data_IF_887364904702
#
_entry.id   IF_887364904702
#
_cell.length_a   1.000
_cell.length_b   1.000
_cell.length_c   1.000
_cell.angle_alpha   90.00
_cell.angle_beta   90.00
_cell.angle_gamma   90.00
#
_symmetry.space_group_name_H-M   'P 1'
#
loop_
_entity.id
_entity.type
_entity.pdbx_description
1 polymer ?
#
# COMPACT_ATOMS: atom_id res chain seq x y z
N UNK A 1 32.17 24.78 -22.35
CA UNK A 1 32.58 23.47 -22.72
C UNK A 1 33.56 23.30 -21.79
N UNK A 2 32.76 22.38 -20.52
CA UNK A 2 34.27 21.83 -19.65
C UNK A 2 33.32 20.85 -19.57
N UNK A 3 33.32 19.64 -19.39
CA UNK A 3 33.10 18.58 -19.24
C UNK A 3 33.74 18.05 -17.88
N UNK A 4 33.13 16.98 -16.96
CA UNK A 4 33.83 16.49 -15.90
C UNK A 4 34.24 16.61 -14.36
N UNK A 5 33.38 16.64 -13.13
CA UNK A 5 34.13 15.50 -12.52
C UNK A 5 32.83 15.16 -11.79
N UNK A 6 31.78 13.93 -12.02
CA UNK A 6 30.86 13.69 -11.02
C UNK A 6 32.20 12.46 -9.93
N UNK A 7 31.89 12.92 -8.63
CA UNK A 7 32.68 11.88 -7.58
C UNK A 7 33.81 12.41 -6.75
N UNK A 8 33.63 13.08 -5.37
CA UNK A 8 33.96 12.67 -3.91
C UNK A 8 33.24 13.04 -3.25
N UNK A 9 33.32 12.72 -2.18
CA UNK A 9 32.92 13.34 -0.64
C UNK A 9 31.92 12.92 0.06
N UNK A 10 31.60 10.99 0.07
CA UNK A 10 31.34 10.74 1.34
C UNK A 10 31.86 11.14 2.45
N UNK A 11 31.91 11.73 3.55
CA UNK A 11 31.86 11.58 4.61
C UNK A 11 31.81 12.62 5.69
N UNK A 12 31.17 11.90 6.79
CA UNK A 12 30.65 12.89 8.12
C UNK A 12 28.85 14.01 8.25
N UNK A 13 28.17 13.10 8.94
CA UNK A 13 28.56 12.95 10.65
C UNK A 13 27.11 12.47 10.84
N UNK A 14 27.19 11.10 11.96
CA UNK A 14 26.74 10.79 12.54
C UNK A 14 25.80 11.70 13.89
N UNK A 15 25.04 11.65 14.04
CA UNK A 15 24.17 12.04 15.61
C UNK A 15 22.81 10.85 15.53
N UNK A 16 22.81 10.00 15.93
CA UNK A 16 22.60 9.62 17.50
C UNK A 16 20.87 9.59 17.95
N UNK A 17 20.27 8.71 18.30
CA UNK A 17 19.00 8.61 18.53
C UNK A 17 18.79 9.24 19.31
N UNK A 18 17.61 9.48 20.35
CA UNK A 18 16.48 7.89 20.74
C UNK A 18 15.26 8.06 20.82
N UNK A 19 14.43 6.59 20.25
CA UNK A 19 13.58 6.02 20.76
C UNK A 19 12.74 7.23 21.88
N UNK A 20 11.31 6.98 21.67
CA UNK A 20 10.55 7.22 22.68
C UNK A 20 9.31 5.93 22.73
N UNK A 21 9.39 5.19 23.90
CA UNK A 21 8.63 4.20 24.00
C UNK A 21 7.51 4.75 24.39
N UNK A 22 6.16 4.78 24.17
CA UNK A 22 5.35 4.97 25.17
C UNK A 22 4.49 3.78 25.54
N UNK A 23 4.60 3.60 27.02
CA UNK A 23 4.31 2.58 27.97
C UNK A 23 2.53 2.78 27.84
N UNK A 24 1.93 1.87 27.97
CA UNK A 24 0.57 1.66 28.48
C UNK A 24 0.36 1.14 29.48
N UNK A 25 -0.53 1.97 30.76
CA UNK A 25 -0.31 1.31 31.91
C UNK A 25 -1.13 0.04 32.25
N UNK A 26 -1.09 -0.83 33.11
CA UNK A 26 -1.99 -2.32 33.34
C UNK A 26 -2.70 -1.56 34.48
N UNK A 27 -4.33 -2.22 34.22
CA UNK A 27 -5.01 -1.85 35.30
C UNK A 27 -5.38 -2.81 35.87
N UNK A 28 -4.79 -3.44 37.27
CA UNK A 28 -5.20 -4.95 37.77
C UNK A 28 -6.62 -4.76 38.39
N UNK A 29 -7.51 -5.25 38.13
CA UNK A 29 -8.73 -5.30 39.07
C UNK A 29 -8.70 -6.91 39.37
N UNK A 30 -8.39 -7.57 40.63
CA UNK A 30 -8.69 -8.50 41.51
C UNK A 30 -9.25 -9.46 41.50
N UNK A 31 -8.23 -10.77 42.44
CA UNK A 31 -8.43 -12.06 42.69
C UNK A 31 -9.23 -12.46 43.53
N UNK A 32 -10.02 -14.09 43.18
CA UNK A 32 -10.25 -15.00 44.27
C UNK A 32 -10.93 -15.70 43.27
N UNK A 33 -10.62 -17.08 43.99
CA UNK A 33 -10.29 -17.74 44.68
C UNK A 33 -9.68 -19.06 43.64
N UNK A 34 -8.59 -19.88 44.40
CA UNK A 34 -9.01 -21.35 44.71
C UNK A 34 -9.25 -21.97 45.57
N UNK A 35 -9.47 -23.48 46.29
CA UNK A 35 -8.41 -24.51 45.44
C UNK A 35 -9.09 -25.97 44.76
N UNK A 36 -7.90 -26.49 44.53
CA UNK A 36 -8.12 -28.13 44.52
C UNK A 36 -9.04 -28.90 43.45
N UNK A 37 -8.39 -29.90 42.87
CA UNK A 37 -7.54 -30.90 43.07
C UNK A 37 -7.66 -32.07 41.29
N UNK A 38 -6.61 -32.74 41.40
CA UNK A 38 -5.87 -33.75 40.18
C UNK A 38 -6.28 -33.73 38.68
N UNK A 39 -5.68 -34.24 38.18
CA UNK A 39 -4.43 -35.65 37.86
C UNK A 39 -3.41 -34.87 36.79
N UNK A 40 -2.64 -35.07 37.25
CA UNK A 40 -1.11 -35.28 36.05
C UNK A 40 -1.09 -36.45 35.91
N UNK A 41 -0.84 -36.62 34.54
CA UNK A 41 -1.09 -37.70 33.42
C UNK A 41 0.17 -37.16 32.36
N UNK A 42 0.87 -38.49 32.58
CA UNK A 42 1.90 -38.46 31.40
C UNK A 42 1.80 -37.45 30.42
N UNK A 43 3.34 -37.29 30.34
CA UNK A 43 3.90 -36.81 28.72
C UNK A 43 4.06 -38.15 28.32
N UNK A 44 3.43 -38.85 27.29
CA UNK A 44 3.59 -39.89 26.17
C UNK A 44 4.45 -39.46 25.03
N UNK A 45 5.24 -39.42 24.45
CA UNK A 45 6.47 -39.25 23.67
C UNK A 45 5.77 -40.78 22.77
N UNK A 46 4.69 -40.18 21.76
CA UNK A 46 4.44 -40.71 20.39
C UNK A 46 4.39 -40.12 19.38
N UNK A 47 5.44 -39.92 18.81
CA UNK A 47 5.89 -39.36 17.26
C UNK A 47 5.06 -40.29 16.43
N UNK A 48 4.05 -39.91 16.33
CA UNK A 48 3.20 -40.68 14.64
C UNK A 48 3.44 -39.35 14.16
N UNK A 49 4.23 -39.72 13.14
CA UNK A 49 4.09 -38.68 11.68
C UNK A 49 2.85 -39.36 11.15
N UNK A 50 1.62 -38.52 10.83
CA UNK A 50 1.08 -38.19 10.05
C UNK A 50 1.80 -38.07 8.42
N UNK A 51 2.40 -38.38 8.25
CA UNK A 51 3.01 -38.23 6.73
C UNK A 51 2.25 -38.64 5.64
N UNK A 52 0.97 -38.00 5.47
CA UNK A 52 -0.05 -38.17 4.25
C UNK A 52 0.38 -38.26 2.93
N UNK A 53 0.67 -39.57 2.27
CA UNK A 53 1.21 -39.15 1.36
C UNK A 53 0.88 -38.40 -0.05
N UNK A 54 1.13 -37.76 -0.48
CA UNK A 54 0.59 -37.08 -1.97
C UNK A 54 -0.02 -35.54 -1.96
N UNK A 55 0.13 -34.98 -0.42
CA UNK A 55 -0.52 -33.73 -0.37
C UNK A 55 0.65 -32.73 -0.80
N UNK A 56 2.21 -32.90 -0.85
CA UNK A 56 3.51 -31.86 -0.78
C UNK A 56 3.11 -32.20 -2.69
N UNK A 57 2.46 -32.93 -3.67
CA UNK A 57 2.44 -32.82 -4.92
C UNK A 57 1.60 -32.44 -5.46
N UNK A 58 0.37 -32.41 -4.43
CA UNK A 58 -1.02 -31.95 -4.87
C UNK A 58 -0.55 -30.02 -4.76
N UNK A 59 0.08 -29.70 -3.51
CA UNK A 59 0.27 -28.30 -2.79
C UNK A 59 1.30 -27.53 -3.95
N UNK A 60 2.01 -28.62 -4.58
CA UNK A 60 3.06 -28.12 -5.44
C UNK A 60 2.51 -27.85 -6.76
N UNK A 61 1.34 -28.91 -7.36
CA UNK A 61 0.54 -28.77 -8.08
C UNK A 61 -0.46 -27.78 -8.22
N UNK A 62 -1.00 -27.34 -7.42
CA UNK A 62 -1.87 -26.00 -6.77
C UNK A 62 -1.05 -24.80 -6.89
N UNK A 63 0.29 -24.49 -6.49
CA UNK A 63 0.76 -23.51 -6.55
C UNK A 63 1.58 -23.39 -7.71
N UNK A 64 1.87 -24.31 -8.43
CA UNK A 64 1.99 -24.47 -9.88
C UNK A 64 1.12 -24.25 -10.80
N UNK A 65 -0.20 -24.70 -11.19
CA UNK A 65 -1.08 -24.27 -11.30
C UNK A 65 -1.63 -22.86 -11.20
N UNK A 66 -1.52 -22.16 -10.09
CA UNK A 66 -2.22 -20.72 -9.70
C UNK A 66 -0.79 -20.09 -9.89
N UNK A 67 0.26 -19.96 -10.09
CA UNK A 67 1.92 -19.00 -10.23
C UNK A 67 2.22 -19.23 -11.95
N UNK A 68 1.46 -18.73 -12.47
CA UNK A 68 1.89 -17.84 -13.48
C UNK A 68 2.36 -16.46 -12.57
N UNK A 69 3.54 -15.92 -12.19
CA UNK A 69 2.88 -14.26 -11.90
C UNK A 69 3.04 -13.54 -12.90
N UNK A 70 3.32 -13.79 -13.82
CA UNK A 70 3.25 -13.20 -15.34
C UNK A 70 1.97 -12.94 -15.85
N UNK A 71 1.21 -13.81 -15.81
CA UNK A 71 -0.43 -13.33 -15.59
C UNK A 71 -1.32 -13.54 -14.60
N UNK A 72 -0.84 -12.54 -13.42
CA UNK A 72 -1.42 -11.78 -12.64
C UNK A 72 -1.99 -10.82 -13.54
N UNK A 73 -3.28 -10.75 -13.23
CA UNK A 73 -4.08 -9.73 -13.77
C UNK A 73 -3.64 -8.33 -12.73
N UNK A 74 -3.63 -6.96 -13.55
CA UNK A 74 -2.84 -6.02 -12.59
C UNK A 74 -4.20 -5.44 -11.69
N UNK A 75 -3.70 -4.98 -10.51
CA UNK A 75 -4.48 -4.77 -9.62
C UNK A 75 -5.16 -3.40 -9.86
N UNK A 76 -4.44 -2.16 -10.29
CA UNK A 76 -4.73 -1.22 -10.80
C UNK A 76 -4.15 -1.14 -12.21
N UNK A 77 -4.98 -0.89 -13.00
CA UNK A 77 -4.74 -0.23 -14.23
C UNK A 77 -4.49 1.16 -14.61
N UNK A 78 -4.03 1.98 -15.92
CA UNK A 78 -3.81 3.02 -16.01
C UNK A 78 -5.03 3.77 -16.14
N UNK A 79 -6.03 3.06 -16.84
CA UNK A 79 -7.23 3.80 -17.09
C UNK A 79 -8.20 4.13 -15.88
N UNK A 80 -7.77 3.35 -14.61
CA UNK A 80 -8.57 3.37 -13.23
C UNK A 80 -8.37 4.44 -12.50
N UNK A 81 -6.51 4.79 -13.18
CA UNK A 81 -6.15 6.18 -12.26
C UNK A 81 -6.27 7.04 -12.97
N UNK A 82 -6.67 7.13 -14.32
CA UNK A 82 -7.09 8.28 -14.95
C UNK A 82 -8.67 8.40 -14.63
N UNK A 83 -9.71 7.73 -14.75
CA UNK A 83 -10.68 7.83 -13.76
C UNK A 83 -10.79 8.34 -12.71
N UNK A 84 -10.02 7.65 -11.48
CA UNK A 84 -10.38 8.18 -10.36
C UNK A 84 -9.78 10.01 -10.19
N UNK A 85 -8.38 10.21 -11.10
CA UNK A 85 -8.54 11.69 -11.32
C UNK A 85 -8.88 12.31 -11.55
N UNK A 86 -10.17 12.59 -12.55
CA UNK A 86 -11.29 13.16 -12.90
C UNK A 86 -12.22 12.81 -11.97
N UNK A 87 -12.29 11.76 -11.23
CA UNK A 87 -13.16 12.07 -10.26
C UNK A 87 -13.23 12.81 -9.17
N UNK A 88 -11.40 13.07 -8.90
CA UNK A 88 -11.41 14.19 -8.23
C UNK A 88 -11.09 15.53 -8.60
N UNK A 89 -11.38 15.63 -9.64
CA UNK A 89 -11.25 17.25 -10.56
C UNK A 89 -12.46 17.48 -10.65
N UNK A 90 -13.34 16.63 -11.04
CA UNK A 90 -15.05 17.02 -10.60
C UNK A 90 -15.50 17.60 -9.16
N UNK A 91 -15.05 16.42 -8.20
CA UNK A 91 -15.37 17.09 -6.85
C UNK A 91 -14.88 18.20 -6.35
N UNK A 92 -13.88 18.37 -6.95
CA UNK A 92 -13.04 19.98 -6.82
C UNK A 92 -13.45 21.12 -7.75
N UNK A 93 -14.22 20.51 -8.69
CA UNK A 93 -15.00 22.22 -9.04
C UNK A 93 -16.07 21.82 -8.97
N UNK A 94 -16.86 21.02 -8.09
CA UNK A 94 -17.97 21.10 -7.05
C UNK A 94 -18.03 21.73 -6.16
N UNK A 95 -16.83 21.78 -5.25
CA UNK A 95 -16.63 21.91 -4.06
C UNK A 95 -16.47 23.99 -4.59
N UNK A 96 -16.07 24.14 -5.68
CA UNK A 96 -15.44 25.55 -5.75
C UNK A 96 -16.86 26.13 -6.40
N UNK A 97 -17.58 25.48 -6.78
CA UNK A 97 -18.98 25.70 -7.47
C UNK A 97 -19.80 26.04 -5.69
N UNK A 98 -19.52 25.20 -4.87
CA UNK A 98 -20.46 25.64 -3.60
C UNK A 98 -19.94 26.48 -2.84
N UNK A 99 -18.63 26.73 -2.85
CA UNK A 99 -17.63 28.02 -2.01
C UNK A 99 -18.47 29.38 -2.95
N UNK A 100 -18.78 29.11 -4.13
CA UNK A 100 -19.21 30.53 -4.76
C UNK A 100 -20.61 30.81 -4.42
N UNK A 101 -21.43 29.79 -4.44
CA UNK A 101 -22.75 30.04 -4.02
C UNK A 101 -22.90 30.42 -2.26
N UNK A 102 -22.03 29.90 -1.66
CA UNK A 102 -22.14 30.04 -0.29
C UNK A 102 -21.61 31.21 0.22
N UNK A 103 -20.88 32.04 -0.55
CA UNK A 103 -20.04 33.58 -0.80
C UNK A 103 -21.38 34.77 -1.37
N UNK A 104 -22.36 34.01 -2.44
CA UNK A 104 -23.55 35.09 -2.65
C UNK A 104 -24.54 34.90 -1.78
N UNK A 105 -24.84 33.87 -0.65
CA UNK A 105 -25.47 33.12 -0.22
C UNK A 105 -25.02 33.99 1.49
N UNK A 106 -23.97 34.56 1.33
CA UNK A 106 -23.45 35.47 2.60
C UNK A 106 -23.71 36.72 2.23
N UNK A 107 -23.38 37.34 1.31
CA UNK A 107 -23.60 38.69 0.37
C UNK A 107 -24.77 38.73 0.42
N UNK A 108 -26.45 38.16 0.18
CA UNK A 108 -27.24 38.38 0.21
C UNK A 108 -27.72 38.51 1.87
N UNK A 109 -27.42 37.79 2.73
CA UNK A 109 -27.34 37.91 4.20
C UNK A 109 -26.81 38.86 4.63
N UNK A 110 -26.04 39.67 4.32
CA UNK A 110 -25.46 41.01 4.95
C UNK A 110 -26.24 41.84 4.35
N UNK A 111 -26.61 41.81 3.00
CA UNK A 111 -27.61 42.90 2.55
C UNK A 111 -28.72 42.60 3.89
N UNK A 112 -29.58 41.99 3.36
CA UNK A 112 -30.95 41.74 4.12
C UNK A 112 -30.80 42.27 5.68
N UNK A 113 -29.57 41.83 6.38
CA UNK A 113 -29.72 42.64 7.88
C UNK A 113 -29.60 44.22 7.78
N UNK A 114 -29.07 44.64 6.74
CA UNK A 114 -28.50 46.16 6.35
C UNK A 114 -29.91 46.62 6.06
N UNK A 115 -30.29 46.29 5.41
CA UNK A 115 -31.87 46.63 4.85
C UNK A 115 -32.93 46.57 5.07
N UNK A 116 -33.15 45.77 6.09
CA UNK A 116 -34.57 45.31 7.09
C UNK A 116 -34.40 46.54 8.65
N UNK A 117 -33.26 46.66 8.98
CA UNK A 117 -32.78 47.18 10.21
C UNK A 117 -33.57 45.99 10.91
N UNK A 118 -33.30 44.75 10.58
CA UNK A 118 -33.96 43.74 11.43
C UNK A 118 -32.97 43.79 13.09
N UNK A 119 -33.97 43.75 14.37
CA UNK A 119 -33.26 43.81 15.62
C UNK A 119 -33.94 42.65 16.63
N UNK A 120 -33.25 42.33 17.24
CA UNK A 120 -34.14 41.67 17.98
C UNK A 120 -33.99 39.82 17.79
N UNK A 121 -35.47 39.45 17.82
CA UNK A 121 -36.09 38.16 17.80
C UNK A 121 -35.80 37.95 15.91
N UNK A 122 -36.03 38.64 15.36
CA UNK A 122 -35.90 38.46 13.70
C UNK A 122 -34.56 38.53 13.75
N UNK A 123 -33.56 39.57 13.73
CA UNK A 123 -32.14 39.14 12.94
C UNK A 123 -31.87 37.64 13.71
N UNK A 124 -32.02 37.32 15.27
CA UNK A 124 -31.96 35.75 15.77
C UNK A 124 -32.48 35.27 14.81
N UNK A 125 -33.78 35.31 13.96
CA UNK A 125 -34.41 34.42 13.20
C UNK A 125 -33.38 33.90 11.62
N UNK A 126 -33.06 34.94 11.60
CA UNK A 126 -32.50 35.55 9.87
C UNK A 126 -30.89 34.97 10.17
N UNK A 127 -30.24 34.97 11.29
CA UNK A 127 -28.89 34.81 11.97
C UNK A 127 -28.90 32.73 11.50
N UNK A 128 -29.85 32.40 12.89
CA UNK A 128 -29.78 30.87 12.69
C UNK A 128 -30.33 29.96 11.73
N UNK A 129 -31.08 30.66 10.73
CA UNK A 129 -31.47 29.98 9.39
C UNK A 129 -29.80 30.25 8.50
N UNK A 130 -29.46 31.50 8.40
CA UNK A 130 -28.02 31.47 7.64
C UNK A 130 -27.08 30.40 8.45
N UNK A 131 -27.03 30.23 9.27
CA UNK A 131 -25.93 29.37 9.99
C UNK A 131 -26.20 27.97 9.47
N UNK A 132 -27.75 27.78 10.06
CA UNK A 132 -28.12 26.03 9.10
C UNK A 132 -27.64 25.84 7.78
N UNK A 133 -28.26 26.95 7.03
CA UNK A 133 -27.79 26.88 5.67
C UNK A 133 -26.11 26.81 5.31
N UNK A 134 -25.29 27.46 5.66
CA UNK A 134 -24.06 27.68 5.84
C UNK A 134 -23.37 26.41 6.22
N UNK A 135 -23.89 25.41 6.94
CA UNK A 135 -22.76 24.18 7.17
C UNK A 135 -23.26 22.85 6.80
N UNK A 136 -24.90 23.30 6.12
CA UNK A 136 -26.08 22.22 5.69
C UNK A 136 -24.79 21.35 4.45
N UNK A 137 -23.71 20.47 4.51
CA UNK A 137 -23.15 19.64 3.11
C UNK A 137 -22.07 20.35 2.97
N UNK A 138 -21.62 21.28 2.99
CA UNK A 138 -19.99 22.10 3.34
C UNK A 138 -18.82 20.97 3.67
N UNK A 139 -18.63 21.08 5.15
CA UNK A 139 -17.70 20.33 5.60
C UNK A 139 -18.08 18.49 4.90
N UNK A 140 -19.33 17.85 4.90
CA UNK A 140 -19.30 16.83 3.99
C UNK A 140 -18.26 16.80 2.41
N UNK A 141 -19.11 18.35 1.79
CA UNK A 141 -18.67 18.31 0.34
C UNK A 141 -16.93 18.10 0.52
N UNK A 142 -15.97 19.21 1.40
CA UNK A 142 -14.51 19.32 1.57
C UNK A 142 -14.32 17.65 1.31
N UNK A 143 -14.81 17.20 2.37
CA UNK A 143 -14.46 15.52 3.39
C UNK A 143 -14.51 15.00 2.02
N UNK A 144 -15.60 15.03 1.40
CA UNK A 144 -16.07 13.85 -0.56
C UNK A 144 -14.68 14.16 -1.11
N UNK A 145 -14.33 15.11 -1.47
CA UNK A 145 -12.79 16.18 -2.15
C UNK A 145 -11.95 15.40 -1.89
N UNK A 146 -11.51 15.46 -0.50
CA UNK A 146 -10.30 15.23 0.14
C UNK A 146 -10.04 13.61 -0.32
N UNK A 147 -11.11 12.75 0.44
CA UNK A 147 -11.21 11.47 0.22
C UNK A 147 -11.08 11.16 -1.54
N UNK A 148 -11.58 11.45 -2.12
CA UNK A 148 -11.43 11.68 -3.73
C UNK A 148 -10.08 11.85 -4.42
N UNK A 149 -9.65 12.83 -3.49
CA UNK A 149 -8.07 13.04 -4.50
C UNK A 149 -7.10 12.06 -3.29
N UNK A 150 -7.37 11.76 -2.46
CA UNK A 150 -6.11 11.02 -1.63
C UNK A 150 -6.36 9.77 -2.68
N UNK A 151 -8.01 8.95 -2.87
CA UNK A 151 -7.93 7.64 -3.09
C UNK A 151 -7.49 7.58 -4.70
N UNK A 152 -7.26 8.54 -5.79
CA UNK A 152 -6.82 9.01 -7.12
C UNK A 152 -4.97 8.76 -6.91
N UNK A 153 -4.90 9.40 -6.03
CA UNK A 153 -2.78 9.41 -5.44
C UNK A 153 -2.59 7.74 -4.93
N UNK A 154 -3.40 7.34 -4.06
CA UNK A 154 -3.29 5.93 -3.45
C UNK A 154 -3.24 5.34 -5.19
N UNK A 155 -4.35 5.33 -5.70
CA UNK A 155 -4.34 3.98 -7.13
C UNK A 155 -3.09 4.93 -7.80
N UNK A 156 -2.29 5.88 -8.52
CA UNK A 156 -1.23 6.44 -9.02
C UNK A 156 -0.19 5.32 -7.86
N UNK A 157 0.32 5.43 -6.65
CA UNK A 157 1.24 4.84 -5.79
C UNK A 157 1.18 3.49 -6.19
N UNK A 158 -0.17 3.03 -6.08
CA UNK A 158 -0.15 1.16 -6.50
C UNK A 158 0.09 0.66 -8.07
N UNK A 159 0.03 1.80 -8.57
CA UNK A 159 0.33 1.69 -10.21
C UNK A 159 1.74 1.39 -10.73
N UNK A 160 2.60 2.48 -9.70
CA UNK A 160 3.99 2.55 -9.88
C UNK A 160 4.64 1.43 -8.96
N UNK A 161 4.07 0.89 -7.87
CA UNK A 161 4.43 0.01 -7.25
C UNK A 161 4.71 -1.33 -8.47
N UNK A 162 3.45 -1.51 -8.80
CA UNK A 162 3.26 -2.84 -9.68
C UNK A 162 4.25 -2.75 -10.45
N UNK A 163 4.36 -1.35 -11.60
CA UNK A 163 5.37 -1.20 -12.46
C UNK A 163 6.75 -1.69 -11.74
N UNK A 164 7.19 -1.33 -10.77
CA UNK A 164 8.56 -1.86 -10.06
C UNK A 164 8.72 -2.90 -9.54
N UNK A 165 7.29 -3.74 -9.25
CA UNK A 165 7.69 -5.34 -8.99
C UNK A 165 7.88 -6.03 -10.57
N UNK A 166 7.25 -5.85 -11.34
CA UNK A 166 7.27 -6.60 -13.17
C UNK A 166 8.46 -5.90 -13.28
N UNK A 167 9.59 -4.63 -12.93
CA UNK A 167 10.08 -4.65 -13.58
C UNK A 167 11.42 -5.50 -13.11
N UNK A 168 11.31 -5.62 -11.31
CA UNK A 168 12.13 -6.17 -10.80
C UNK A 168 12.30 -7.77 -11.32
N UNK A 169 11.12 -8.37 -10.95
CA UNK A 169 10.80 -9.83 -11.69
C UNK A 169 11.26 -10.02 -12.90
N UNK A 170 11.13 -9.23 -14.09
CA UNK A 170 11.69 -9.57 -15.11
C UNK A 170 13.44 -9.46 -15.15
N UNK A 171 13.56 -8.60 -14.37
CA UNK A 171 15.52 -9.09 -14.24
C UNK A 171 15.50 -9.86 -13.69
N UNK A 172 15.15 -10.74 -12.71
CA UNK A 172 15.37 -11.71 -12.02
C UNK A 172 15.40 -12.83 -13.30
N UNK A 173 14.29 -12.84 -13.93
CA UNK A 173 13.59 -13.90 -15.11
C UNK A 173 14.86 -13.64 -15.76
N UNK A 174 15.51 -12.35 -16.66
CA UNK A 174 16.34 -12.49 -17.35
C UNK A 174 18.25 -12.98 -16.71
N UNK A 175 18.21 -12.74 -15.50
CA UNK A 175 19.12 -13.14 -15.16
C UNK A 175 19.70 -14.90 -14.61
N UNK A 176 18.02 -15.38 -14.51
CA UNK A 176 17.70 -17.05 -14.40
C UNK A 176 17.83 -17.15 -15.85
N UNK A 177 17.48 -16.90 -16.49
CA UNK A 177 18.02 -17.52 -18.53
C UNK A 177 19.78 -17.23 -18.67
N UNK A 178 20.16 -15.73 -18.22
CA UNK A 178 21.48 -16.15 -18.45
C UNK A 178 22.26 -17.19 -17.26
N UNK A 179 21.91 -17.46 -16.20
CA UNK A 179 22.70 -18.62 -15.52
C UNK A 179 22.89 -19.43 -16.29
N UNK A 180 21.01 -20.16 -16.89
CA UNK A 180 21.01 -21.47 -17.20
C UNK A 180 21.76 -21.56 -18.25
N UNK A 181 21.90 -20.43 -19.10
CA UNK A 181 22.64 -20.50 -20.37
C UNK A 181 24.47 -20.67 -19.87
N UNK A 182 24.98 -20.30 -19.06
CA UNK A 182 26.20 -20.45 -18.87
C UNK A 182 26.73 -21.53 -18.41
N UNK A 183 25.33 -22.15 -17.18
CA UNK A 183 25.33 -23.69 -16.72
C UNK A 183 25.61 -24.65 -17.92
N UNK A 184 24.23 -24.65 -18.58
CA UNK A 184 24.49 -25.31 -20.23
C UNK A 184 25.87 -25.28 -20.87
N UNK A 185 26.14 -24.55 -20.62
CA UNK A 185 27.67 -23.98 -21.50
C UNK A 185 29.02 -24.74 -20.75
N UNK A 186 28.97 -24.54 -19.66
CA UNK A 186 30.16 -25.18 -18.86
C UNK A 186 30.05 -26.77 -18.49
N UNK A 187 28.69 -27.25 -18.59
CA UNK A 187 28.27 -28.49 -18.69
C UNK A 187 28.71 -28.81 -20.36
N UNK A 188 28.42 -28.15 -21.25
CA UNK A 188 28.86 -28.92 -22.32
C UNK A 188 30.49 -28.95 -23.03
N UNK A 189 31.51 -28.25 -22.45
CA UNK A 189 32.19 -27.70 -21.92
C UNK A 189 33.12 -28.92 -21.83
N UNK A 190 32.63 -29.15 -20.08
CA UNK A 190 33.06 -30.60 -19.80
C UNK A 190 32.99 -31.73 -20.13
N UNK A 191 31.99 -32.24 -20.70
CA UNK A 191 31.57 -32.98 -22.06
C UNK A 191 32.60 -33.29 -22.93
N UNK A 192 32.88 -32.05 -23.58
CA UNK A 192 33.86 -32.05 -24.60
C UNK A 192 35.26 -32.38 -24.59
N UNK A 193 35.20 -31.68 -22.99
CA UNK A 193 36.76 -31.84 -22.76
C UNK A 193 37.22 -33.00 -22.39
N UNK A 194 36.32 -33.70 -21.71
CA UNK A 194 36.37 -35.37 -21.32
C UNK A 194 36.38 -36.15 -22.33
N UNK A 195 36.03 -36.01 -23.70
CA UNK A 195 35.63 -36.71 -24.76
C UNK A 195 36.89 -36.56 -25.31
N UNK A 196 37.46 -35.37 -25.47
CA UNK A 196 38.90 -35.14 -25.91
C UNK A 196 40.26 -35.66 -25.11
N UNK A 197 39.81 -35.66 -23.74
CA UNK A 197 40.81 -36.62 -23.08
C UNK A 197 40.53 -38.43 -23.13
N UNK A 198 39.58 -38.67 -22.90
CA UNK A 198 39.47 -40.07 -23.72
C UNK A 198 39.87 -40.48 -25.00
N UNK A 199 40.07 -39.63 -26.13
CA UNK A 199 40.15 -40.17 -27.37
C UNK A 199 41.99 -39.87 -27.12
N UNK A 200 42.28 -38.83 -26.56
CA UNK A 200 43.72 -38.92 -26.26
C UNK A 200 44.56 -39.96 -25.71
N UNK A 201 43.71 -40.41 -24.85
CA UNK A 201 44.35 -41.79 -23.79
C UNK A 201 44.22 -42.90 -24.74
N UNK A 202 42.84 -43.44 -25.57
CA UNK A 202 43.06 -44.26 -26.56
C UNK A 202 44.00 -44.35 -27.90
N UNK A 203 44.51 -43.09 -28.11
CA UNK A 203 45.48 -43.37 -28.83
C UNK A 203 47.00 -43.18 -28.29
#
# INVERSE_FOLDING_TARGET
MIVLLVSLGLALTRLHSPLMQLHHSGEKMSRAAAPASATAVGVGDTAGSITIPGWEDSVAREIKLGSDPASAAPLVCEDDVTRLLQEARDAEAALKKLERKRRADEETFKQQISSEEATGERYDALLAAHIQSRDAGYNAACAACEAKKRRAELAGQLLDAERATRAKKAKEDAAEVRWRAERRAREGAAREEARLRAAFLAA
#
